data_IF_578262630362
#
_entry.id   IF_578262630362
#
_cell.length_a   1.000
_cell.length_b   1.000
_cell.length_c   1.000
_cell.angle_alpha   90.00
_cell.angle_beta   90.00
_cell.angle_gamma   90.00
#
_symmetry.space_group_name_H-M   'P 1'
#
loop_
_entity.id
_entity.type
_entity.pdbx_description
1 polymer ?
#
# COMPACT_ATOMS: atom_id res chain seq x y z
N UNK A 1 12.66 17.39 30.40
CA UNK A 1 11.78 17.58 31.03
C UNK A 1 10.53 18.55 29.83
N UNK A 2 9.62 17.92 29.67
CA UNK A 2 8.66 17.07 30.28
C UNK A 2 8.03 16.50 29.14
N UNK A 3 8.21 14.96 29.25
CA UNK A 3 7.42 13.95 28.15
C UNK A 3 5.60 13.65 28.96
N UNK A 4 4.89 14.94 29.04
CA UNK A 4 3.83 14.93 29.68
C UNK A 4 2.70 13.88 28.84
N UNK A 5 2.86 12.67 29.31
CA UNK A 5 1.86 11.58 28.99
C UNK A 5 0.24 12.55 28.71
N UNK A 6 0.14 12.79 28.09
CA UNK A 6 -1.43 14.04 27.96
C UNK A 6 -2.67 12.93 28.22
N UNK A 7 -2.53 11.61 27.93
CA UNK A 7 -3.07 10.72 28.34
C UNK A 7 -2.62 9.08 27.71
N UNK A 8 -3.09 8.28 28.77
CA UNK A 8 -2.93 6.80 28.52
C UNK A 8 -3.94 6.19 28.07
N UNK A 9 -4.48 5.33 27.08
CA UNK A 9 -5.52 4.27 26.86
C UNK A 9 -4.83 2.78 26.24
N UNK A 10 -5.83 2.29 26.64
CA UNK A 10 -5.43 0.83 26.53
C UNK A 10 -6.54 0.45 25.14
N UNK A 11 -5.74 -0.35 24.69
CA UNK A 11 -6.27 -0.84 22.96
C UNK A 11 -7.25 -1.81 23.76
N UNK A 12 -8.14 -1.53 24.47
CA UNK A 12 -9.36 -2.85 24.47
C UNK A 12 -10.21 -2.63 23.70
N UNK A 13 -10.16 -1.88 22.52
CA UNK A 13 -11.07 -2.03 21.05
C UNK A 13 -10.26 -2.84 19.82
N UNK A 14 -11.24 -3.66 19.37
CA UNK A 14 -10.54 -3.93 17.56
C UNK A 14 -10.37 -3.05 16.65
N UNK A 15 -10.86 -1.75 17.12
CA UNK A 15 -10.41 -0.52 16.17
C UNK A 15 -10.28 0.79 16.93
N UNK A 16 -9.40 1.58 17.30
CA UNK A 16 -9.29 2.69 18.01
C UNK A 16 -9.13 3.78 17.16
N UNK A 17 -9.62 4.61 17.39
CA UNK A 17 -9.78 5.68 15.98
C UNK A 17 -9.29 6.98 16.89
N UNK A 18 -8.00 7.50 15.87
CA UNK A 18 -7.72 9.16 16.54
C UNK A 18 -7.54 9.97 15.50
N UNK A 19 -7.86 11.30 16.29
CA UNK A 19 -8.55 12.48 15.43
C UNK A 19 -8.57 13.96 16.73
N UNK A 20 -8.50 14.78 16.14
CA UNK A 20 -9.30 16.11 16.35
C UNK A 20 -10.84 16.03 17.28
N UNK A 21 -11.52 15.32 16.49
CA UNK A 21 -12.93 15.22 16.96
C UNK A 21 -12.91 14.33 18.58
N UNK A 22 -13.72 14.75 18.82
CA UNK A 22 -13.84 14.34 20.64
C UNK A 22 -14.91 12.88 20.30
N UNK A 23 -15.51 12.49 18.31
CA UNK A 23 -15.82 10.82 18.32
C UNK A 23 -14.78 10.40 18.77
N UNK A 24 -13.52 10.69 18.53
CA UNK A 24 -12.27 9.32 18.24
C UNK A 24 -12.14 9.12 19.68
N UNK A 25 -11.59 7.48 19.85
CA UNK A 25 -11.37 7.07 21.09
C UNK A 25 -9.92 7.94 21.52
N UNK A 26 -9.07 8.26 20.83
CA UNK A 26 -7.98 9.20 20.99
C UNK A 26 -8.03 10.72 20.56
N UNK A 27 -8.85 11.17 21.39
CA UNK A 27 -8.90 12.67 20.79
C UNK A 27 -7.88 13.70 20.97
N UNK A 28 -7.46 14.38 20.01
CA UNK A 28 -6.27 15.31 20.38
C UNK A 28 -6.53 16.60 19.79
N UNK A 29 -6.24 17.59 20.12
CA UNK A 29 -7.38 18.85 20.08
C UNK A 29 -5.93 19.85 19.73
N UNK A 30 -6.15 19.64 18.14
CA UNK A 30 -4.87 20.11 17.34
C UNK A 30 -5.15 20.39 15.94
N UNK A 31 -4.81 22.13 15.59
CA UNK A 31 -5.46 22.34 14.06
C UNK A 31 -4.68 21.58 13.01
N UNK A 32 -3.11 20.47 13.57
CA UNK A 32 -2.53 20.06 12.60
C UNK A 32 -3.10 18.46 12.14
N UNK A 33 -4.29 18.09 12.96
CA UNK A 33 -4.85 16.85 13.24
C UNK A 33 -6.16 17.04 12.35
N UNK A 34 -6.47 16.13 11.57
CA UNK A 34 -7.55 15.82 11.02
C UNK A 34 -8.89 15.17 11.68
N UNK A 35 -10.24 16.18 11.63
CA UNK A 35 -10.85 15.13 12.21
C UNK A 35 -10.68 14.28 12.84
N UNK A 36 -10.79 12.93 11.65
CA UNK A 36 -9.99 11.57 11.84
C UNK A 36 -8.95 11.52 10.51
N UNK A 37 -7.87 11.58 11.64
CA UNK A 37 -6.22 11.36 10.91
C UNK A 37 -5.91 9.91 10.88
N UNK A 38 -6.38 9.01 11.86
CA UNK A 38 -5.11 7.92 11.98
C UNK A 38 -6.40 6.98 12.87
N UNK A 39 -6.24 5.46 12.28
CA UNK A 39 -7.20 4.73 12.98
C UNK A 39 -6.06 3.06 12.99
N UNK A 40 -6.20 2.72 14.55
CA UNK A 40 -5.17 1.72 15.00
C UNK A 40 -6.52 0.58 15.15
N UNK A 41 -6.44 -0.63 14.08
CA UNK A 41 -6.85 -1.71 14.27
C UNK A 41 -6.10 -2.67 14.88
N UNK A 42 -6.84 -3.20 16.21
CA UNK A 42 -6.41 -4.77 16.40
C UNK A 42 -6.73 -5.75 16.65
N UNK A 43 -5.97 -6.93 15.93
CA UNK A 43 -6.55 -8.06 15.37
C UNK A 43 -5.74 -9.25 16.23
N UNK A 44 -7.04 -9.46 17.57
CA UNK A 44 -5.94 -10.53 18.16
C UNK A 44 -4.64 -9.99 18.79
N UNK A 45 -3.55 -10.25 18.36
CA UNK A 45 -2.23 -9.82 19.38
C UNK A 45 -1.66 -8.74 17.85
N UNK A 46 -2.26 -8.31 16.89
CA UNK A 46 -1.26 -7.56 15.79
C UNK A 46 -2.12 -6.35 15.83
N UNK A 47 -1.40 -5.11 16.03
CA UNK A 47 -1.76 -3.52 15.90
C UNK A 47 -1.71 -3.32 14.69
N UNK A 48 -2.51 -2.48 13.51
CA UNK A 48 -2.37 -2.11 12.79
C UNK A 48 -2.59 -0.73 12.38
N UNK A 49 -1.42 0.53 12.70
CA UNK A 49 -1.75 1.56 11.73
C UNK A 49 -2.58 1.95 10.67
N UNK A 50 -3.49 2.85 10.34
CA UNK A 50 -3.86 3.08 9.06
C UNK A 50 -4.38 4.70 8.92
N UNK A 51 -3.28 5.03 8.30
CA UNK A 51 -3.76 6.83 8.10
C UNK A 51 -5.05 6.91 6.88
N UNK A 52 -5.88 8.07 7.81
CA UNK A 52 -7.11 8.05 6.66
C UNK A 52 -6.52 9.34 5.67
N UNK A 53 -5.77 9.78 5.05
CA UNK A 53 -5.67 11.02 4.50
C UNK A 53 -5.01 11.77 5.44
N UNK A 54 -4.31 11.83 6.85
CA UNK A 54 -4.50 13.14 6.97
C UNK A 54 -3.80 14.22 6.54
N UNK A 55 -4.18 15.40 6.96
CA UNK A 55 -3.43 16.89 6.40
C UNK A 55 -1.59 17.02 6.30
N UNK A 56 -1.21 16.25 7.27
CA UNK A 56 -0.02 16.15 7.81
C UNK A 56 0.82 14.97 7.29
N UNK A 57 -0.31 14.06 6.90
CA UNK A 57 0.30 12.53 7.25
C UNK A 57 0.79 12.29 8.34
N UNK A 58 0.86 10.77 8.68
CA UNK A 58 1.13 10.13 10.13
C UNK A 58 2.79 9.48 9.47
N UNK A 59 3.66 9.96 10.79
CA UNK A 59 4.73 9.43 10.62
C UNK A 59 5.06 8.16 11.85
N UNK A 60 5.83 6.94 11.54
CA UNK A 60 6.09 5.96 12.45
C UNK A 60 7.95 5.84 12.24
N UNK A 61 7.89 5.94 13.23
CA UNK A 61 9.81 5.94 13.35
C UNK A 61 10.32 7.27 12.23
N UNK A 62 9.78 8.09 12.34
CA UNK A 62 10.37 9.55 11.77
C UNK A 62 9.88 9.02 9.94
N UNK A 63 9.26 7.76 9.84
CA UNK A 63 9.44 7.32 8.40
C UNK A 63 7.92 7.65 7.77
N UNK A 64 7.60 8.39 6.64
CA UNK A 64 5.70 8.54 6.25
C UNK A 64 5.11 7.19 6.16
N UNK A 65 3.96 6.93 7.30
CA UNK A 65 3.34 5.10 6.41
C UNK A 65 2.07 5.99 5.97
N UNK A 66 1.35 4.84 5.04
CA UNK A 66 -0.01 4.71 4.91
C UNK A 66 -0.64 3.45 5.80
N UNK A 67 -0.17 2.40 5.86
CA UNK A 67 -0.41 1.25 6.53
C UNK A 67 0.76 1.01 7.44
N UNK A 68 0.95 0.90 8.70
CA UNK A 68 1.68 0.25 8.94
C UNK A 68 1.40 -0.65 10.58
N UNK A 69 2.52 -1.98 10.63
CA UNK A 69 2.40 -2.75 11.86
C UNK A 69 3.10 -2.20 13.00
N UNK A 70 2.18 -2.09 14.09
CA UNK A 70 2.94 -1.05 15.15
C UNK A 70 3.29 -2.27 16.16
N UNK A 71 4.54 -2.03 16.43
CA UNK A 71 5.61 -3.07 17.58
C UNK A 71 5.20 -2.14 18.67
N UNK A 72 5.94 -2.80 19.78
CA UNK A 72 6.11 -2.45 20.92
C UNK A 72 7.29 -1.68 21.04
N UNK A 73 7.03 -0.13 21.90
CA UNK A 73 7.93 0.53 21.75
C UNK A 73 7.83 1.89 20.66
N UNK A 74 7.07 1.60 19.50
CA UNK A 74 6.88 2.58 18.61
C UNK A 74 6.53 3.69 18.80
N UNK A 75 7.44 4.62 18.20
CA UNK A 75 7.05 6.02 18.10
C UNK A 75 6.33 6.49 17.16
N UNK A 76 4.50 7.21 17.21
CA UNK A 76 4.11 7.63 15.71
C UNK A 76 4.22 9.10 15.96
N UNK A 77 4.28 9.86 15.10
CA UNK A 77 3.99 11.27 15.42
C UNK A 77 3.13 11.62 14.28
N UNK A 78 2.41 12.60 14.85
CA UNK A 78 1.18 13.21 14.32
C UNK A 78 1.28 14.46 14.26
N UNK A 79 2.04 15.34 13.43
CA UNK A 79 2.17 16.44 13.16
C UNK A 79 2.96 17.01 14.43
N UNK A 80 2.45 17.82 15.24
CA UNK A 80 3.72 17.66 16.29
C UNK A 80 3.62 17.09 17.65
N UNK A 81 2.70 16.24 17.44
CA UNK A 81 2.49 15.36 18.68
C UNK A 81 2.89 13.65 18.51
N UNK A 82 3.44 13.24 19.52
CA UNK A 82 4.16 11.77 19.71
C UNK A 82 3.75 11.03 20.61
N UNK A 83 3.07 9.56 19.92
CA UNK A 83 2.25 9.04 20.75
C UNK A 83 3.58 7.57 20.79
N UNK A 84 3.26 7.18 22.12
CA UNK A 84 4.42 5.72 22.06
C UNK A 84 3.51 4.81 22.36
N UNK A 85 3.89 3.99 21.60
CA UNK A 85 2.90 2.69 21.69
C UNK A 85 3.59 1.67 22.50
N UNK A 86 2.76 1.52 23.36
CA UNK A 86 3.95 0.01 24.85
C UNK A 86 2.31 -0.87 24.33
N UNK A 87 3.42 -2.45 24.42
CA UNK A 87 2.30 -3.81 24.40
C UNK A 87 2.80 -4.56 25.02
N UNK A 88 2.59 -4.87 26.58
CA UNK A 88 2.97 -5.50 27.68
C UNK A 88 3.61 -6.96 27.24
N UNK A 89 2.42 -7.44 25.98
CA UNK A 89 2.60 -8.65 25.58
C UNK A 89 4.16 -9.47 24.97
N UNK A 90 4.49 -10.06 25.27
CA UNK A 90 5.95 -10.63 24.89
C UNK A 90 5.74 -10.55 23.07
N UNK A 91 6.12 -9.49 22.60
CA UNK A 91 6.53 -9.58 21.14
C UNK A 91 7.43 -10.97 21.04
N UNK A 92 6.39 -11.76 20.48
CA UNK A 92 7.52 -13.09 20.23
C UNK A 92 7.08 -13.70 18.78
N UNK A 93 5.56 -13.30 17.72
CA UNK A 93 4.97 -13.66 16.69
C UNK A 93 4.62 -13.18 15.81
N UNK A 94 4.88 -11.98 15.70
CA UNK A 94 4.65 -11.27 14.60
C UNK A 94 6.15 -10.32 13.78
N UNK A 95 7.30 -10.87 13.69
CA UNK A 95 7.91 -10.33 13.01
C UNK A 95 8.08 -10.90 11.47
N UNK A 96 7.54 -9.79 10.63
CA UNK A 96 7.94 -10.03 9.24
C UNK A 96 6.94 -10.11 8.17
N UNK A 97 6.25 -9.43 7.75
CA UNK A 97 5.81 -9.20 6.10
C UNK A 97 5.71 -7.91 5.63
N UNK A 98 6.28 -7.04 4.61
CA UNK A 98 6.50 -7.20 3.46
C UNK A 98 6.01 -5.59 2.70
N UNK A 99 6.93 -4.50 2.88
CA UNK A 99 6.80 -3.75 1.80
C UNK A 99 8.30 -3.30 1.14
N UNK A 100 9.42 -4.03 1.63
CA UNK A 100 10.74 -3.46 0.66
C UNK A 100 11.03 -4.65 -0.64
N UNK A 101 9.82 -4.77 -1.67
CA UNK A 101 9.89 -5.48 -2.68
C UNK A 101 9.29 -4.12 -3.67
N UNK A 102 9.22 -3.11 -3.74
CA UNK A 102 8.92 -1.81 -4.29
C UNK A 102 10.85 -1.57 -5.06
N UNK A 103 10.82 -2.18 -5.99
CA UNK A 103 11.77 -1.45 -6.93
C UNK A 103 13.39 -1.86 -7.19
N UNK A 104 14.06 -2.73 -7.20
CA UNK A 104 14.96 -2.63 -8.29
C UNK A 104 14.84 -2.89 -9.74
N UNK A 105 14.38 -2.45 -10.59
CA UNK A 105 14.26 -2.66 -11.84
C UNK A 105 15.61 -2.35 -12.33
N UNK A 106 16.47 -3.60 -12.77
CA UNK A 106 17.41 -3.88 -13.46
C UNK A 106 16.99 -5.04 -14.70
N UNK A 107 16.16 -4.47 -15.72
CA UNK A 107 16.41 -5.67 -16.94
C UNK A 107 17.50 -5.56 -17.59
N UNK A 108 17.86 -7.19 -17.26
CA UNK A 108 18.99 -7.44 -17.82
C UNK A 108 19.57 -8.55 -17.55
N UNK A 109 19.14 -9.80 -17.31
CA UNK A 109 19.66 -11.16 -17.96
C UNK A 109 19.36 -12.20 -17.61
N UNK A 110 17.96 -12.32 -18.92
CA UNK A 110 17.07 -14.17 -18.80
C UNK A 110 18.16 -14.70 -18.83
N UNK A 111 18.12 -16.05 -18.25
CA UNK A 111 18.69 -17.46 -19.05
C UNK A 111 17.67 -17.96 -18.79
N UNK A 112 16.87 -19.02 -19.55
CA UNK A 112 15.73 -19.49 -19.58
C UNK A 112 16.69 -21.19 -20.18
N UNK A 113 16.63 -22.05 -18.91
CA UNK A 113 16.48 -23.61 -19.26
C UNK A 113 16.06 -24.76 -17.58
N UNK A 114 15.55 -25.71 -17.90
CA UNK A 114 14.92 -26.40 -19.65
C UNK A 114 13.25 -26.77 -19.14
N UNK A 115 12.35 -27.61 -19.94
CA UNK A 115 11.58 -28.54 -19.98
C UNK A 115 11.48 -29.54 -19.14
N UNK A 116 9.59 -30.55 -19.42
CA UNK A 116 8.86 -30.27 -20.62
C UNK A 116 7.39 -30.78 -20.25
N UNK A 117 6.39 -30.24 -21.07
CA UNK A 117 5.12 -31.43 -21.31
C UNK A 117 4.79 -31.57 -22.65
N UNK A 118 4.51 -32.57 -23.12
CA UNK A 118 3.93 -33.03 -24.23
C UNK A 118 2.37 -33.07 -25.12
N UNK A 119 2.32 -32.58 -26.24
CA UNK A 119 1.38 -33.47 -26.76
C UNK A 119 -0.05 -32.89 -26.63
N UNK A 120 -0.61 -32.15 -27.42
CA UNK A 120 -1.11 -33.35 -28.79
C UNK A 120 -1.43 -32.16 -29.66
N UNK A 121 -1.16 -33.22 -31.15
CA UNK A 121 -1.63 -32.20 -32.66
C UNK A 121 -2.44 -33.12 -33.07
N UNK A 122 -3.57 -32.30 -34.34
CA UNK A 122 -3.35 -32.73 -35.40
C UNK A 122 -4.43 -31.29 -36.66
N UNK A 123 -4.30 -31.14 -37.60
CA UNK A 123 -3.30 -32.11 -38.49
C UNK A 123 -3.69 -30.56 -39.93
N UNK A 124 -2.87 -31.15 -40.94
CA UNK A 124 -3.64 -30.73 -42.32
C UNK A 124 -3.98 -29.77 -43.16
N UNK A 125 -3.72 -28.61 -44.43
CA UNK A 125 -3.14 -28.95 -45.32
C UNK A 125 -2.66 -27.78 -45.70
N UNK A 126 -1.19 -27.77 -46.60
CA UNK A 126 -0.91 -27.15 -47.63
C UNK A 126 -1.28 -26.10 -48.64
N UNK A 127 0.11 -25.64 -49.69
CA UNK A 127 -0.03 -23.75 -49.61
C UNK A 127 -0.32 -23.88 -51.17
N UNK A 128 -0.40 -22.62 -51.61
CA UNK A 128 -0.35 -21.95 -53.11
C UNK A 128 -0.11 -20.43 -53.33
N UNK A 129 0.78 -20.08 -53.76
CA UNK A 129 1.51 -19.24 -54.69
C UNK A 129 -0.03 -18.16 -55.39
N UNK A 130 0.97 -17.09 -56.02
CA UNK A 130 0.40 -16.30 -56.85
C UNK A 130 -1.52 -15.48 -57.16
N UNK A 131 -1.11 -14.26 -57.69
CA UNK A 131 -0.21 -13.35 -58.40
C UNK A 131 -1.22 -12.49 -58.99
N UNK A 132 -1.43 -10.98 -59.12
CA UNK A 132 -1.93 -10.04 -60.21
C UNK A 132 -3.13 -9.05 -59.37
N UNK A 133 -3.63 -8.47 -59.61
CA UNK A 133 -3.31 -7.15 -61.20
C UNK A 133 -4.17 -6.10 -60.58
N UNK A 134 -3.54 -4.80 -61.11
CA UNK A 134 -4.22 -3.84 -61.76
C UNK A 134 -5.42 -2.73 -61.18
N UNK A 135 -5.41 -1.84 -61.30
CA UNK A 135 -5.67 -0.55 -61.03
C UNK A 135 -6.99 -0.54 -62.50
N UNK A 136 -8.07 0.26 -61.77
CA UNK A 136 -8.00 1.70 -62.45
C UNK A 136 -8.86 2.88 -61.85
N UNK A 137 -8.42 4.03 -62.17
CA UNK A 137 -9.33 5.46 -61.75
C UNK A 137 -10.63 5.16 -62.31
N UNK A 138 -11.09 6.50 -62.12
CA UNK A 138 -10.82 8.37 -62.05
C UNK A 138 -12.00 8.85 -61.07
N UNK A 139 -11.37 10.51 -60.88
CA UNK A 139 -12.73 11.45 -60.99
C UNK A 139 -13.56 11.75 -60.70
N UNK A 140 -13.07 13.04 -59.62
CA UNK A 140 -14.67 13.86 -59.03
C UNK A 140 -14.89 15.27 -58.15
N UNK A 141 -14.46 15.98 -58.67
CA UNK A 141 -14.21 17.54 -57.48
C UNK A 141 -15.92 17.41 -57.42
N UNK A 142 -16.19 18.62 -56.66
CA UNK A 142 -15.48 20.03 -56.76
C UNK A 142 -15.80 20.78 -55.40
N UNK A 143 -15.24 22.22 -54.98
CA UNK A 143 -15.89 23.05 -54.37
C UNK A 143 -15.82 23.00 -52.74
N UNK A 144 -15.35 24.40 -52.13
CA UNK A 144 -16.23 25.47 -51.58
C UNK A 144 -14.51 26.26 -50.88
#
# INVERSE_FOLDING_TARGET
MDGLVLKEMPLAKERTTIGRKAHNDIQIDNLAISGEHAVIVTILNDSFLEDLNSTNGTYVNGQPIKKHFLQSNDVIELGKYRLKYVNEQPAGAAAGADYEKTLVLRPGTARPAPAPTAQIQPGDTHPGMAAHASAPAPQGAPAA
#
